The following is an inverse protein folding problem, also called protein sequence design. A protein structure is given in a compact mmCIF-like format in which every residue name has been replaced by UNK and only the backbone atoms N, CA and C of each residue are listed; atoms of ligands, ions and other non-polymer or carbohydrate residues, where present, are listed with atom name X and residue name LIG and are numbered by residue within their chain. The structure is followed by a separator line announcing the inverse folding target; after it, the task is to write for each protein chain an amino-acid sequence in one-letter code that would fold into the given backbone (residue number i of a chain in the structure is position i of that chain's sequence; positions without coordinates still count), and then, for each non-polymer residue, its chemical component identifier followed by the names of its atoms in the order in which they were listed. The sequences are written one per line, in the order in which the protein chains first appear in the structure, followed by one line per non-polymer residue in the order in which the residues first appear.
data_IF_670688507415
#
_entry.id   IF_670688507415
#
_cell.length_a   1.000
_cell.length_b   1.000
_cell.length_c   1.000
_cell.angle_alpha   90.00
_cell.angle_beta   90.00
_cell.angle_gamma   90.00
#
_symmetry.space_group_name_H-M   'P 1'
#
loop_
_entity.id
_entity.type
_entity.pdbx_description
1 polymer ?
#
# COMPACT_ATOMS: atom_id res chain seq x y z
N UNK A 1 49.98 -63.75 23.99
CA UNK A 1 49.52 -63.15 24.22
C UNK A 1 48.90 -62.64 22.46
N UNK A 2 50.16 -61.98 21.82
CA UNK A 2 50.54 -61.22 20.37
C UNK A 2 49.53 -61.45 19.24
N UNK A 3 50.28 -63.34 19.50
CA UNK A 3 49.79 -64.16 18.61
C UNK A 3 47.70 -64.44 18.36
N UNK A 4 47.20 -64.55 19.40
CA UNK A 4 46.17 -64.17 19.43
C UNK A 4 45.64 -63.17 19.09
N UNK A 5 45.97 -62.11 19.21
CA UNK A 5 45.02 -60.88 18.99
C UNK A 5 45.58 -60.16 17.64
N UNK A 6 46.71 -61.03 16.85
CA UNK A 6 47.25 -61.04 14.96
C UNK A 6 45.75 -61.35 14.54
N UNK A 7 45.80 -62.77 14.69
CA UNK A 7 44.70 -63.36 13.95
C UNK A 7 43.32 -63.06 14.12
N UNK A 8 43.13 -62.77 15.28
CA UNK A 8 41.55 -61.68 15.71
C UNK A 8 41.32 -60.73 14.35
N UNK A 9 42.55 -59.73 14.55
CA UNK A 9 42.39 -58.71 13.79
C UNK A 9 42.38 -59.34 12.00
N UNK A 10 43.25 -60.25 11.74
CA UNK A 10 43.37 -60.57 10.25
C UNK A 10 41.75 -60.99 9.78
N UNK A 11 41.32 -62.05 10.50
CA UNK A 11 39.85 -62.92 10.66
C UNK A 11 38.61 -61.20 10.69
N UNK A 12 38.64 -60.38 11.09
CA UNK A 12 37.78 -59.44 11.39
C UNK A 12 37.78 -58.40 9.86
N UNK A 13 39.27 -58.06 9.12
CA UNK A 13 39.71 -58.01 7.92
C UNK A 13 39.41 -58.73 7.10
N UNK A 14 39.63 -59.83 6.89
CA UNK A 14 38.98 -60.63 6.03
C UNK A 14 37.70 -60.80 5.57
N UNK A 15 36.76 -60.70 6.95
CA UNK A 15 35.40 -60.85 7.20
C UNK A 15 34.79 -59.27 6.22
N UNK A 16 35.00 -58.64 6.49
CA UNK A 16 34.93 -56.78 5.69
C UNK A 16 35.26 -56.75 4.53
N UNK A 17 36.82 -57.33 3.59
CA UNK A 17 36.99 -57.44 2.34
C UNK A 17 35.71 -58.79 1.73
N UNK A 18 35.40 -59.30 2.37
CA UNK A 18 34.51 -60.75 1.96
C UNK A 18 33.20 -60.17 1.52
N UNK A 19 32.59 -59.21 2.25
CA UNK A 19 31.38 -59.04 2.09
C UNK A 19 31.49 -57.70 0.78
N UNK A 20 32.74 -56.58 0.63
CA UNK A 20 33.25 -56.28 -0.60
C UNK A 20 33.75 -57.50 -2.38
N UNK A 21 33.91 -58.04 -2.15
CA UNK A 21 33.94 -59.55 -2.89
C UNK A 21 32.18 -60.16 -3.20
N UNK A 22 31.67 -60.56 -1.88
CA UNK A 22 30.35 -60.63 -2.84
C UNK A 22 29.45 -59.79 -3.47
N UNK A 23 29.64 -58.24 -2.93
CA UNK A 23 29.08 -57.57 -4.14
C UNK A 23 30.00 -57.31 -5.35
N UNK A 24 30.84 -56.98 -5.20
CA UNK A 24 31.61 -57.11 -6.71
C UNK A 24 31.28 -58.04 -7.58
N UNK A 25 31.10 -59.74 -7.25
CA UNK A 25 30.55 -61.08 -7.65
C UNK A 25 29.10 -60.45 -8.34
N UNK A 26 28.45 -60.28 -7.30
CA UNK A 26 26.93 -59.68 -7.87
C UNK A 26 26.59 -58.40 -9.02
N UNK A 27 27.75 -57.87 -8.86
CA UNK A 27 27.59 -56.78 -9.81
C UNK A 27 28.11 -57.37 -11.17
N UNK A 28 29.21 -57.72 -10.83
CA UNK A 28 29.63 -58.71 -12.22
C UNK A 28 28.51 -59.68 -13.03
N UNK A 29 27.99 -60.20 -12.10
CA UNK A 29 26.54 -61.16 -12.68
C UNK A 29 25.91 -60.66 -13.19
N UNK A 30 25.43 -59.03 -12.77
CA UNK A 30 24.45 -58.30 -13.70
C UNK A 30 24.94 -57.56 -15.35
N UNK A 31 26.43 -58.01 -15.57
CA UNK A 31 26.95 -57.56 -16.75
C UNK A 31 26.55 -58.61 -17.62
N UNK A 32 25.80 -58.43 -19.13
CA UNK A 32 24.78 -59.26 -19.60
C UNK A 32 25.89 -60.11 -20.70
N UNK A 33 26.30 -61.43 -20.72
CA UNK A 33 27.57 -61.98 -21.12
C UNK A 33 27.23 -62.22 -22.59
N UNK A 34 28.05 -61.63 -23.97
CA UNK A 34 27.89 -61.57 -24.67
C UNK A 34 28.22 -62.80 -25.50
N UNK A 35 27.85 -63.34 -26.63
CA UNK A 35 27.67 -64.77 -27.39
C UNK A 35 28.98 -64.21 -28.04
N UNK A 36 30.35 -65.22 -27.75
CA UNK A 36 31.29 -65.38 -28.03
C UNK A 36 31.54 -65.61 -29.77
N UNK A 37 32.03 -64.51 -30.32
CA UNK A 37 32.69 -65.12 -31.82
C UNK A 37 33.76 -63.75 -31.65
N UNK A 38 34.69 -63.80 -32.12
CA UNK A 38 36.49 -63.61 -32.27
C UNK A 38 36.73 -62.63 -31.34
N UNK A 39 38.35 -62.86 -31.41
CA UNK A 39 39.45 -63.18 -30.67
C UNK A 39 39.83 -61.36 -30.05
N UNK A 40 39.38 -61.27 -29.00
CA UNK A 40 40.41 -60.12 -28.34
C UNK A 40 39.85 -60.73 -26.93
N UNK A 41 41.44 -60.63 -25.78
CA UNK A 41 41.11 -61.39 -24.54
C UNK A 41 40.01 -60.93 -23.75
N UNK A 42 38.89 -62.12 -23.87
CA UNK A 42 37.54 -61.57 -22.88
C UNK A 42 37.48 -61.06 -21.81
N UNK A 43 38.90 -60.87 -20.81
CA UNK A 43 38.82 -59.41 -19.90
C UNK A 43 39.09 -58.19 -20.68
N UNK A 44 39.23 -58.01 -21.50
CA UNK A 44 39.90 -56.58 -21.96
C UNK A 44 38.52 -55.95 -22.54
N UNK A 45 37.81 -56.86 -23.17
CA UNK A 45 36.14 -56.47 -23.36
C UNK A 45 35.27 -56.31 -22.29
N UNK A 46 35.22 -56.79 -21.04
CA UNK A 46 34.85 -56.60 -20.10
C UNK A 46 35.53 -55.45 -19.31
N UNK A 47 36.91 -55.21 -19.15
CA UNK A 47 37.33 -53.86 -18.63
C UNK A 47 36.60 -52.79 -19.70
N UNK A 48 36.96 -52.90 -20.85
CA UNK A 48 36.05 -51.26 -21.43
C UNK A 48 35.24 -51.20 -21.88
N UNK A 49 34.09 -52.17 -21.36
CA UNK A 49 32.74 -52.20 -20.95
C UNK A 49 32.17 -51.85 -19.91
N UNK A 50 33.49 -52.14 -18.62
CA UNK A 50 33.46 -51.33 -17.32
C UNK A 50 33.56 -49.64 -17.45
N UNK A 51 34.90 -49.54 -17.97
CA UNK A 51 35.26 -48.27 -18.82
C UNK A 51 34.28 -47.42 -19.18
N UNK A 52 33.67 -47.93 -19.96
CA UNK A 52 32.12 -47.04 -20.20
C UNK A 52 31.41 -46.69 -19.94
N UNK A 53 30.84 -47.89 -18.75
CA UNK A 53 29.67 -47.49 -17.52
C UNK A 53 30.08 -46.88 -16.69
N UNK A 54 31.84 -47.30 -16.24
CA UNK A 54 32.26 -45.49 -14.90
C UNK A 54 32.18 -44.31 -15.67
N UNK A 55 32.74 -44.14 -16.74
CA UNK A 55 32.45 -42.75 -17.77
C UNK A 55 30.76 -42.61 -17.91
N UNK A 56 29.92 -43.32 -18.15
CA UNK A 56 28.58 -42.63 -17.88
C UNK A 56 28.12 -42.58 -17.13
N UNK A 57 28.42 -43.09 -15.52
CA UNK A 57 27.84 -42.66 -14.61
C UNK A 57 28.27 -41.18 -14.06
N UNK A 58 29.90 -41.79 -14.41
CA UNK A 58 30.52 -40.06 -14.02
C UNK A 58 29.82 -38.96 -14.76
N UNK A 59 29.51 -38.70 -15.97
CA UNK A 59 28.85 -37.53 -16.74
C UNK A 59 26.98 -37.87 -15.83
N UNK A 60 26.57 -38.64 -15.46
CA UNK A 60 25.16 -38.28 -15.04
C UNK A 60 25.50 -37.81 -13.79
N UNK A 61 26.35 -38.37 -12.91
CA UNK A 61 26.65 -38.16 -11.30
C UNK A 61 27.11 -36.37 -11.27
N UNK A 62 28.05 -35.80 -12.60
CA UNK A 62 28.01 -34.36 -12.45
C UNK A 62 26.67 -33.34 -12.87
N UNK A 63 26.22 -34.05 -13.94
CA UNK A 63 24.75 -33.33 -14.28
C UNK A 63 24.02 -33.15 -13.22
N UNK A 64 23.65 -34.51 -12.18
CA UNK A 64 22.87 -34.55 -11.32
C UNK A 64 23.38 -33.23 -9.96
N UNK A 65 24.90 -33.50 -9.66
CA UNK A 65 25.37 -32.11 -8.67
C UNK A 65 24.74 -30.75 -9.41
N UNK A 66 25.03 -30.60 -10.82
CA UNK A 66 24.62 -29.20 -11.57
C UNK A 66 23.65 -29.00 -11.44
N UNK A 67 22.68 -29.83 -11.55
CA UNK A 67 21.04 -29.95 -11.43
C UNK A 67 20.47 -29.17 -9.84
N UNK A 68 21.16 -30.17 -8.63
CA UNK A 68 21.25 -29.92 -7.59
C UNK A 68 21.75 -28.72 -7.23
N UNK A 69 22.62 -27.58 -7.58
CA UNK A 69 22.93 -26.34 -7.47
C UNK A 69 21.83 -25.30 -7.94
N UNK A 70 21.66 -25.74 -8.77
CA UNK A 70 20.43 -25.09 -9.86
C UNK A 70 18.89 -24.89 -8.46
N UNK A 71 18.74 -26.18 -8.20
CA UNK A 71 17.31 -26.22 -7.74
C UNK A 71 17.80 -25.66 -6.28
N UNK A 72 19.34 -25.77 -5.19
CA UNK A 72 19.42 -24.89 -3.97
C UNK A 72 18.92 -23.42 -4.48
N UNK A 73 19.59 -23.41 -5.80
CA UNK A 73 19.91 -21.08 -6.13
C UNK A 73 18.30 -21.28 -6.33
N UNK A 74 17.31 -21.78 -6.83
CA UNK A 74 15.78 -21.45 -7.35
C UNK A 74 15.07 -21.63 -5.82
N UNK A 75 15.30 -22.08 -4.77
CA UNK A 75 14.91 -22.15 -3.70
C UNK A 75 15.57 -21.39 -2.82
N UNK A 76 16.47 -20.85 -2.87
CA UNK A 76 16.62 -19.50 -2.55
C UNK A 76 16.09 -18.21 -2.41
N UNK A 77 15.99 -18.38 -4.25
CA UNK A 77 15.44 -17.16 -4.58
C UNK A 77 14.08 -16.71 -4.68
N UNK A 78 12.95 -18.49 -4.33
CA UNK A 78 11.36 -18.39 -4.30
C UNK A 78 11.48 -17.95 -2.44
N UNK A 79 12.48 -18.11 -1.70
CA UNK A 79 12.14 -17.57 -0.45
C UNK A 79 12.10 -16.31 -0.12
N UNK A 80 13.22 -15.30 -1.23
CA UNK A 80 13.35 -13.81 -1.62
C UNK A 80 12.03 -13.34 -1.94
N UNK A 81 11.66 -13.89 -3.02
CA UNK A 81 10.14 -13.24 -3.27
C UNK A 81 9.48 -13.40 -2.11
N UNK A 82 9.12 -14.77 -1.50
CA UNK A 82 8.12 -14.90 -0.64
C UNK A 82 8.08 -13.88 0.56
N UNK A 83 9.80 -13.83 1.05
CA UNK A 83 9.67 -12.20 1.70
C UNK A 83 9.33 -11.49 1.46
N UNK A 84 9.58 -11.35 0.24
CA UNK A 84 9.24 -9.76 -0.39
C UNK A 84 7.61 -9.52 -0.26
N UNK A 85 7.02 -10.71 -0.54
CA UNK A 85 5.51 -10.80 -1.07
C UNK A 85 4.54 -10.20 0.81
N UNK A 86 5.47 -11.41 1.91
CA UNK A 86 4.73 -11.21 2.90
C UNK A 86 5.09 -9.42 3.46
N UNK A 87 6.37 -8.69 3.02
CA UNK A 87 6.67 -7.43 3.58
C UNK A 87 5.84 -6.44 2.59
N UNK A 88 5.30 -6.73 1.50
CA UNK A 88 4.31 -6.17 1.21
C UNK A 88 2.68 -6.03 1.12
N UNK A 89 2.58 -7.28 1.60
CA UNK A 89 1.16 -7.70 2.20
C UNK A 89 1.26 -7.07 3.54
N UNK A 90 2.33 -6.70 4.63
CA UNK A 90 2.10 -5.97 5.53
C UNK A 90 2.25 -4.55 5.36
N UNK A 91 2.62 -4.09 4.23
CA UNK A 91 2.66 -2.40 4.40
C UNK A 91 1.40 -2.65 3.75
N UNK A 92 0.93 -3.38 2.85
CA UNK A 92 -0.84 -2.90 2.83
C UNK A 92 -1.83 -2.97 3.71
N UNK A 93 -1.56 -3.51 4.86
CA UNK A 93 -2.20 -4.19 6.00
C UNK A 93 -2.33 -2.78 7.08
N UNK A 94 -1.25 -2.41 6.86
CA UNK A 94 -0.92 -1.00 7.95
C UNK A 94 -1.65 -0.07 6.44
N UNK A 95 -0.91 0.18 5.60
CA UNK A 95 -1.42 1.35 4.66
C UNK A 95 -3.07 1.84 4.62
N UNK A 96 -3.71 0.58 4.86
CA UNK A 96 -5.00 1.05 4.00
C UNK A 96 -6.06 1.74 5.29
N UNK A 97 -5.82 0.96 6.89
CA UNK A 97 -6.30 1.36 7.61
C UNK A 97 -5.55 3.29 7.62
N UNK A 98 -4.42 3.42 7.97
CA UNK A 98 -4.17 4.82 7.77
C UNK A 98 -4.86 5.56 6.64
N UNK A 99 -4.61 5.54 5.91
CA UNK A 99 -5.13 5.73 4.92
C UNK A 99 -7.01 6.54 4.80
N UNK A 100 -7.99 5.32 5.01
CA UNK A 100 -8.55 5.08 5.55
C UNK A 100 -9.40 6.68 7.10
N UNK A 101 -8.57 6.49 7.96
CA UNK A 101 -8.28 7.23 8.79
C UNK A 101 -8.39 8.66 8.65
N UNK A 102 -6.90 8.64 8.16
CA UNK A 102 -7.19 10.20 7.26
C UNK A 102 -8.13 10.63 6.28
N UNK A 103 -8.43 9.85 5.43
CA UNK A 103 -9.95 10.45 4.56
C UNK A 103 -11.33 10.94 6.03
N UNK A 104 -11.24 9.90 6.82
CA UNK A 104 -12.53 10.26 7.85
C UNK A 104 -11.97 11.68 8.34
N UNK A 105 -10.48 11.77 8.70
CA UNK A 105 -10.35 12.76 9.81
C UNK A 105 -10.46 14.33 8.38
N UNK A 106 -10.23 14.27 7.20
CA UNK A 106 -10.81 14.97 6.33
C UNK A 106 -11.91 15.20 6.51
N UNK A 107 -12.63 14.19 5.69
CA UNK A 107 -14.05 14.18 5.83
C UNK A 107 -14.95 15.07 6.93
N UNK A 108 -14.64 15.05 8.47
CA UNK A 108 -14.94 15.85 9.33
C UNK A 108 -14.85 17.29 9.18
N UNK A 109 -13.52 17.56 8.69
CA UNK A 109 -12.85 18.91 8.65
C UNK A 109 -13.19 19.66 7.58
N UNK A 110 -13.79 18.72 6.24
CA UNK A 110 -14.67 19.78 5.34
C UNK A 110 -15.92 19.72 5.76
N UNK A 111 -16.69 18.79 6.74
CA UNK A 111 -18.42 18.73 6.92
C UNK A 111 -18.36 20.04 8.30
N UNK A 112 -17.26 20.11 8.99
CA UNK A 112 -17.24 21.30 9.96
C UNK A 112 -17.06 22.50 9.32
N UNK A 113 -16.24 22.78 8.61
CA UNK A 113 -16.48 24.15 7.21
C UNK A 113 -17.15 24.32 6.96
N UNK A 114 -17.79 23.22 6.25
CA UNK A 114 -19.51 23.87 5.36
C UNK A 114 -20.43 24.42 6.06
N UNK A 115 -20.79 23.53 7.62
CA UNK A 115 -21.30 23.80 8.74
C UNK A 115 -21.25 25.34 8.98
N UNK A 116 -20.02 25.41 9.42
CA UNK A 116 -19.72 27.17 9.51
C UNK A 116 -19.82 27.69 8.13
N UNK A 117 -19.45 27.55 7.66
CA UNK A 117 -19.81 28.61 5.96
C UNK A 117 -21.48 28.55 5.75
N UNK A 118 -22.59 27.96 5.60
CA UNK A 118 -23.41 27.77 5.95
C UNK A 118 -24.55 28.96 7.16
N UNK A 119 -23.86 28.58 8.38
CA UNK A 119 -24.15 29.53 9.43
C UNK A 119 -23.39 31.20 8.89
N UNK A 120 -23.16 30.98 8.29
CA UNK A 120 -22.12 32.71 8.26
C UNK A 120 -22.86 33.04 6.92
N UNK A 121 -23.20 32.41 6.07
CA UNK A 121 -24.26 32.88 5.17
C UNK A 121 -25.80 33.07 5.28
N UNK A 122 -26.29 32.26 6.62
CA UNK A 122 -27.38 32.39 7.53
C UNK A 122 -27.44 33.88 8.16
N UNK A 123 -26.24 34.40 8.57
CA UNK A 123 -25.97 35.28 9.46
C UNK A 123 -26.00 36.80 8.17
N UNK A 124 -25.67 36.41 7.44
CA UNK A 124 -25.20 37.54 6.33
C UNK A 124 -26.82 37.83 5.80
N UNK A 125 -27.67 36.98 5.43
CA UNK A 125 -29.10 37.10 4.94
C UNK A 125 -29.68 37.73 6.04
N UNK A 126 -29.77 37.34 7.36
CA UNK A 126 -30.39 38.03 8.11
C UNK A 126 -29.87 39.59 8.70
N UNK A 127 -28.80 39.96 8.70
CA UNK A 127 -28.59 41.62 8.36
C UNK A 127 -28.66 42.15 7.37
N UNK A 128 -29.09 41.10 6.45
CA UNK A 128 -29.17 42.28 4.40
C UNK A 128 -30.64 42.45 4.53
N UNK A 129 -31.43 41.70 5.42
CA UNK A 129 -32.83 41.48 5.36
C UNK A 129 -33.02 42.85 6.85
N UNK A 130 -32.68 42.79 8.02
CA UNK A 130 -32.16 43.95 9.16
C UNK A 130 -31.83 44.90 8.22
N UNK A 131 -31.48 44.98 7.71
CA UNK A 131 -30.53 46.41 6.96
C UNK A 131 -31.70 46.69 6.02
N UNK A 132 -32.06 46.00 5.64
CA UNK A 132 -33.50 46.18 4.26
C UNK A 132 -34.39 47.10 5.26
N UNK A 133 -34.93 45.91 6.53
CA UNK A 133 -35.86 47.13 7.27
C UNK A 133 -36.02 48.11 7.51
N UNK A 134 -34.74 48.16 8.02
CA UNK A 134 -34.27 49.71 8.78
C UNK A 134 -34.11 50.74 7.52
N UNK A 135 -33.98 50.73 6.50
CA UNK A 135 -33.82 51.62 5.34
C UNK A 135 -34.94 52.03 5.09
N UNK A 136 -35.94 51.26 5.28
CA UNK A 136 -37.15 51.28 4.53
C UNK A 136 -38.12 52.60 6.10
N UNK A 137 -37.82 52.20 7.37
CA UNK A 137 -38.88 52.64 8.35
C UNK A 137 -37.90 53.87 8.35
N UNK A 138 -36.17 54.38 7.98
CA UNK A 138 -35.75 55.80 7.98
C UNK A 138 -36.47 56.21 6.73
N UNK A 139 -36.69 55.80 5.74
CA UNK A 139 -37.36 56.53 4.55
C UNK A 139 -38.48 56.91 4.93
N UNK A 140 -39.81 55.77 5.54
CA UNK A 140 -40.90 56.31 6.00
C UNK A 140 -41.24 57.58 7.14
N UNK A 141 -39.74 57.56 7.73
CA UNK A 141 -39.56 58.07 8.44
C UNK A 141 -39.38 59.86 8.59
N UNK A 142 -38.33 59.82 7.00
CA UNK A 142 -38.14 60.88 6.39
C UNK A 142 -39.18 61.47 5.75
N UNK A 143 -40.22 60.78 4.90
CA UNK A 143 -40.90 61.20 4.49
C UNK A 143 -42.03 61.68 5.43
N UNK A 144 -42.08 61.15 6.37
CA UNK A 144 -43.66 61.27 7.53
C UNK A 144 -42.89 63.17 7.99
N UNK A 145 -41.44 63.06 8.64
CA UNK A 145 -41.21 64.30 8.88
C UNK A 145 -41.71 65.37 7.22
N UNK A 146 -40.93 65.28 6.24
CA UNK A 146 -41.41 66.10 5.33
C UNK A 146 -42.62 66.51 5.22
N UNK A 147 -43.87 65.73 4.98
CA UNK A 147 -44.54 65.98 5.37
C UNK A 147 -45.64 67.12 6.40
N UNK A 148 -45.17 66.28 7.67
CA UNK A 148 -44.99 67.34 9.08
C UNK A 148 -44.65 68.79 8.67
N UNK A 149 -43.44 68.99 8.27
CA UNK A 149 -43.16 70.82 7.77
C UNK A 149 -43.38 71.08 7.05
N UNK A 150 -44.45 70.07 5.59
CA UNK A 150 -45.21 71.07 5.08
C UNK A 150 -46.54 71.56 5.50
N UNK A 151 -47.05 70.93 6.19
CA UNK A 151 -48.50 71.43 7.12
C UNK A 151 -48.23 72.33 8.24
N UNK A 152 -46.63 72.44 8.54
CA UNK A 152 -46.24 73.85 9.21
C UNK A 152 -46.15 75.10 8.71
N UNK A 153 -46.19 75.16 7.20
CA UNK A 153 -46.08 76.03 6.26
C UNK A 153 -47.31 76.68 6.14
N UNK A 154 -47.55 78.02 6.49
CA UNK A 154 -48.31 78.84 5.64
C UNK A 154 -48.59 78.77 4.50
N UNK A 155 -49.84 78.73 4.04
CA UNK A 155 -50.36 78.74 2.69
C UNK A 155 -50.23 79.84 1.67
N UNK A 156 -48.80 79.72 1.34
CA UNK A 156 -48.32 80.97 0.22
C UNK A 156 -46.87 80.40 -0.19
N UNK A 157 -46.34 79.54 0.29
CA UNK A 157 -44.40 79.26 -0.04
C UNK A 157 -44.41 77.92 0.05
N UNK A 158 -44.67 77.02 -1.13
CA UNK A 158 -43.84 75.53 -0.74
C UNK A 158 -42.80 75.33 -0.02
N UNK A 159 -42.67 74.58 0.64
CA UNK A 159 -41.08 73.49 1.71
C UNK A 159 -40.38 73.96 0.52
N UNK A 160 -39.03 74.80 0.45
CA UNK A 160 -38.02 74.40 -0.09
C UNK A 160 -37.32 73.10 -0.26
N UNK A 161 -37.48 72.48 -1.49
CA UNK A 161 -37.12 71.08 -1.45
C UNK A 161 -35.83 70.70 -1.50
N UNK A 162 -34.57 71.63 -0.93
CA UNK A 162 -33.46 71.96 -0.01
C UNK A 162 -33.41 71.66 1.70
N UNK A 163 -34.50 72.05 1.60
CA UNK A 163 -34.27 71.97 3.97
C UNK A 163 -33.95 71.02 4.52
N UNK A 164 -32.97 71.28 5.06
CA UNK A 164 -32.12 69.66 5.75
C UNK A 164 -33.29 69.74 6.96
N UNK A 165 -32.77 67.95 7.20
CA UNK A 165 -33.07 67.31 8.35
C UNK A 165 -33.72 68.02 9.72
N UNK A 166 -32.78 68.57 10.23
CA UNK A 166 -32.89 69.53 11.55
C UNK A 166 -33.67 70.51 11.61
N UNK A 167 -33.41 71.55 10.65
CA UNK A 167 -34.29 72.41 9.57
C UNK A 167 -35.66 72.15 10.32
N UNK A 168 -36.01 71.05 9.05
CA UNK A 168 -37.44 70.77 9.77
C UNK A 168 -37.72 69.73 10.98
N UNK A 169 -36.93 69.70 11.53
CA UNK A 169 -37.26 69.29 13.03
C UNK A 169 -37.74 70.28 13.86
N UNK A 170 -36.60 71.01 13.68
CA UNK A 170 -36.86 72.38 14.08
C UNK A 170 -37.93 73.13 13.92
N UNK A 171 -38.93 73.35 12.42
CA UNK A 171 -39.82 73.83 11.97
C UNK A 171 -41.33 72.97 12.72
N UNK A 172 -41.11 72.01 12.94
CA UNK A 172 -42.09 71.05 13.47
C UNK A 172 -42.55 71.64 15.24
N UNK A 173 -41.34 71.70 15.71
CA UNK A 173 -40.83 71.97 17.28
C UNK A 173 -41.49 73.36 17.90
N UNK A 174 -41.00 74.58 16.83
CA UNK A 174 -41.25 76.06 16.93
C UNK A 174 -42.19 76.34 15.81
N UNK A 175 -43.56 75.67 15.58
CA UNK A 175 -44.47 76.22 14.72
C UNK A 175 -44.49 77.73 14.46
N UNK A 176 -43.80 79.10 15.15
CA UNK A 176 -44.09 80.03 15.60
C UNK A 176 -42.47 80.74 15.68
N UNK A 177 -42.18 81.44 15.02
CA UNK A 177 -41.85 83.29 14.96
C UNK A 177 -40.90 83.04 13.71
N UNK A 178 -41.32 83.61 12.42
CA UNK A 178 -40.79 84.27 11.64
C UNK A 178 -41.06 85.77 11.12
#
# INVERSE_FOLDING_TARGET
MEAIYGQRKLKKEVEKHKLFEDYLIKVLEKVPKGYDEGEEPEEAQVEARVEAMVKRYWKLFTVSQDAQKHLEAFSKMNQAVHQSLESLEDRHRTLIPNLKTQLCQLQKRCNRRQKQQRQLEHNVIYEKDTGSYTNQLLSYIEKTIDNMAQQCCPSARTVPKSMGLFSKLDLIQDPRES
#
